data_IF_076818200549
#
_entry.id   IF_076818200549
#
_cell.length_a   1.000
_cell.length_b   1.000
_cell.length_c   1.000
_cell.angle_alpha   90.00
_cell.angle_beta   90.00
_cell.angle_gamma   90.00
#
_symmetry.space_group_name_H-M   'P 1'
#
loop_
_entity.id
_entity.type
_entity.pdbx_description
1 polymer ?
#
# COMPACT_ATOMS: atom_id res chain seq x y z
N UNK A 1 11.58 5.04 14.39
CA UNK A 1 10.73 6.04 15.02
C UNK A 1 9.95 4.73 15.84
N UNK A 2 9.68 4.79 17.13
CA UNK A 2 9.06 3.98 17.83
C UNK A 2 7.39 4.44 17.64
N UNK A 3 6.76 2.70 17.32
CA UNK A 3 5.35 3.40 16.90
C UNK A 3 4.34 2.44 18.41
N UNK A 4 3.56 3.47 18.83
CA UNK A 4 3.05 3.00 19.50
C UNK A 4 3.11 2.64 21.51
N UNK A 5 4.21 4.15 21.20
CA UNK A 5 4.59 4.14 22.49
C UNK A 5 4.05 5.45 23.45
N UNK A 6 3.59 6.04 22.04
CA UNK A 6 2.08 6.87 22.77
C UNK A 6 1.06 7.23 21.42
N UNK A 7 0.48 8.75 21.87
CA UNK A 7 -0.75 8.52 20.53
C UNK A 7 -0.67 8.94 19.57
N UNK A 8 0.18 9.35 18.79
CA UNK A 8 0.65 9.48 17.66
C UNK A 8 0.52 9.03 16.93
N UNK A 9 -0.98 9.05 15.75
CA UNK A 9 -1.22 8.74 14.11
C UNK A 9 -0.73 8.30 13.56
N UNK A 10 -0.58 7.44 12.41
CA UNK A 10 0.35 6.78 11.13
C UNK A 10 0.21 8.30 10.53
N UNK A 11 -0.81 9.09 10.01
CA UNK A 11 -0.78 10.35 9.55
C UNK A 11 0.31 11.20 10.06
N UNK A 12 0.70 11.39 11.37
CA UNK A 12 1.74 12.06 11.46
C UNK A 12 3.11 11.57 11.36
N UNK A 13 2.97 10.87 11.42
CA UNK A 13 4.04 9.63 11.61
C UNK A 13 4.48 9.66 9.76
N UNK A 14 4.01 9.40 8.79
CA UNK A 14 4.36 9.28 7.49
C UNK A 14 4.35 10.59 7.45
N UNK A 15 3.46 11.97 7.94
CA UNK A 15 4.24 13.42 7.28
C UNK A 15 5.85 13.61 7.98
N UNK A 16 6.01 12.95 8.69
CA UNK A 16 7.46 12.97 9.58
C UNK A 16 8.43 12.17 8.69
N UNK A 17 8.23 11.48 8.19
CA UNK A 17 8.91 10.38 7.21
C UNK A 17 9.45 11.58 5.82
N UNK A 18 8.27 12.05 5.53
CA UNK A 18 8.40 12.27 4.24
C UNK A 18 8.87 13.70 4.46
N UNK A 19 8.93 14.53 5.64
CA UNK A 19 9.94 15.39 5.89
C UNK A 19 11.12 15.63 6.09
N UNK A 20 11.51 13.78 6.85
CA UNK A 20 13.13 13.76 6.74
C UNK A 20 13.75 12.79 4.92
N UNK A 21 12.52 13.05 4.56
CA UNK A 21 13.57 12.34 2.87
C UNK A 21 13.12 13.67 2.48
N UNK A 22 12.70 14.96 2.25
CA UNK A 22 12.40 16.03 1.60
C UNK A 22 13.57 16.84 2.14
N UNK A 23 13.71 16.92 3.36
CA UNK A 23 14.22 17.87 3.95
C UNK A 23 15.47 17.63 4.28
N UNK A 24 15.64 16.32 5.01
CA UNK A 24 17.33 15.70 5.32
C UNK A 24 18.13 15.13 4.50
N UNK A 25 17.32 14.47 3.15
CA UNK A 25 17.87 13.39 1.78
C UNK A 25 18.39 12.32 2.94
N UNK A 26 17.12 11.32 4.14
CA UNK A 26 17.63 10.68 4.52
C UNK A 26 16.97 9.55 3.47
N UNK A 27 17.68 7.88 3.58
CA UNK A 27 17.15 7.19 2.91
C UNK A 27 15.99 6.05 2.86
N UNK A 28 16.43 5.98 4.37
CA UNK A 28 14.82 5.33 4.96
C UNK A 28 14.94 5.76 6.58
N UNK A 29 13.63 5.68 7.03
CA UNK A 29 13.13 5.47 8.49
C UNK A 29 13.23 4.11 8.57
N UNK A 30 13.28 3.52 10.03
CA UNK A 30 12.73 2.28 10.70
C UNK A 30 11.65 2.91 12.12
N UNK A 31 10.89 1.89 11.40
CA UNK A 31 9.82 1.67 12.24
C UNK A 31 9.93 0.62 13.32
N UNK A 32 9.80 0.79 14.62
CA UNK A 32 9.87 -0.67 15.62
C UNK A 32 8.32 -0.41 16.36
N UNK A 33 8.07 -1.39 16.62
CA UNK A 33 6.52 -1.50 18.05
C UNK A 33 6.93 -1.30 19.25
N UNK A 34 6.66 -0.34 19.58
CA UNK A 34 6.94 0.00 21.07
C UNK A 34 6.86 -2.13 21.99
N UNK A 35 7.34 -2.01 22.84
CA UNK A 35 7.20 -3.26 23.55
C UNK A 35 7.15 -2.88 25.19
N UNK A 36 6.10 -2.90 26.05
CA UNK A 36 6.05 -2.56 27.13
C UNK A 36 7.60 -3.66 27.89
N UNK A 37 7.75 -3.31 29.05
CA UNK A 37 8.74 -3.68 29.88
C UNK A 37 8.09 -3.73 31.20
N UNK A 38 7.85 -4.65 32.15
CA UNK A 38 7.79 -4.64 33.77
C UNK A 38 7.84 -3.44 33.98
N UNK A 39 6.96 -2.65 35.01
CA UNK A 39 7.43 -1.97 35.83
C UNK A 39 7.05 -0.41 34.71
N UNK A 40 6.64 -0.20 33.44
CA UNK A 40 6.90 0.74 32.73
C UNK A 40 5.75 2.12 33.23
N UNK A 41 6.60 3.24 32.91
CA UNK A 41 5.54 4.45 34.05
C UNK A 41 4.30 4.08 33.19
N UNK A 42 3.50 5.10 33.70
CA UNK A 42 2.47 5.68 33.24
C UNK A 42 1.92 6.44 32.07
N UNK A 43 2.84 7.04 31.93
CA UNK A 43 2.99 7.41 30.45
C UNK A 43 3.03 6.59 29.01
N UNK A 44 2.94 5.66 29.29
CA UNK A 44 3.59 5.08 28.09
C UNK A 44 2.32 3.56 27.89
N UNK A 45 2.09 3.27 26.85
CA UNK A 45 1.09 2.17 26.90
C UNK A 45 1.52 0.86 27.64
N UNK A 46 0.27 0.48 28.39
CA UNK A 46 0.74 -0.90 28.91
C UNK A 46 0.63 -2.26 27.98
N UNK A 47 -0.06 -2.08 26.84
CA UNK A 47 -0.20 -2.70 25.36
C UNK A 47 0.57 -2.66 24.50
N UNK A 48 1.20 -4.15 23.73
CA UNK A 48 2.16 -3.65 22.43
C UNK A 48 0.94 -3.37 21.53
N UNK A 49 1.44 -2.45 20.55
CA UNK A 49 0.08 -2.10 19.44
C UNK A 49 0.50 -3.38 18.55
N UNK A 50 -0.49 -3.72 18.10
CA UNK A 50 -0.80 -4.74 16.73
C UNK A 50 0.27 -4.73 15.77
N UNK A 51 0.90 -5.48 16.03
CA UNK A 51 2.13 -5.93 14.56
C UNK A 51 1.91 -5.80 13.14
N UNK A 52 0.63 -5.46 13.03
CA UNK A 52 0.75 -5.37 11.68
C UNK A 52 0.74 -3.80 11.21
N UNK A 53 0.73 -3.16 12.72
CA UNK A 53 0.86 -1.47 12.30
C UNK A 53 1.85 -1.12 11.68
N UNK A 54 2.64 -1.41 12.34
CA UNK A 54 4.56 -1.25 12.34
C UNK A 54 4.25 -2.03 10.57
N UNK A 55 3.82 -2.94 9.98
CA UNK A 55 3.99 -3.53 8.70
C UNK A 55 3.28 -2.90 7.97
N UNK A 56 2.46 -1.99 8.09
CA UNK A 56 1.52 -0.90 7.03
C UNK A 56 1.97 0.32 6.93
N UNK A 57 3.12 0.87 8.15
CA UNK A 57 3.62 1.74 7.95
C UNK A 57 5.27 1.56 7.37
N UNK A 58 5.63 0.43 6.82
CA UNK A 58 6.81 0.31 6.19
C UNK A 58 6.21 0.00 4.64
N UNK A 59 5.10 -0.66 4.53
CA UNK A 59 4.56 -0.65 3.16
C UNK A 59 4.29 0.84 2.51
N UNK A 60 3.71 2.13 3.70
CA UNK A 60 3.57 2.76 2.95
C UNK A 60 4.55 4.16 2.95
N UNK A 61 6.10 3.88 3.91
CA UNK A 61 6.75 4.44 3.65
C UNK A 61 7.89 3.97 2.24
N UNK A 62 7.13 2.54 1.75
CA UNK A 62 8.00 2.31 0.81
C UNK A 62 6.77 2.89 -0.34
N UNK A 63 6.02 3.21 -0.53
CA UNK A 63 5.13 3.96 -1.38
C UNK A 63 5.52 5.07 -1.36
N UNK A 64 5.89 6.26 -0.47
CA UNK A 64 6.95 7.15 -0.50
C UNK A 64 8.21 7.72 -0.93
N UNK A 65 8.88 6.61 -0.67
CA UNK A 65 10.18 6.32 -1.59
C UNK A 65 9.90 5.67 -2.63
N UNK A 66 9.64 5.01 -2.64
CA UNK A 66 9.80 4.18 -4.08
C UNK A 66 8.98 4.63 -5.44
N UNK A 67 7.22 4.84 -4.68
CA UNK A 67 6.56 5.13 -6.10
C UNK A 67 6.18 7.34 -6.04
N UNK A 68 6.54 7.78 -4.96
CA UNK A 68 6.04 9.20 -5.22
C UNK A 68 5.09 9.31 -4.79
N UNK A 69 4.37 8.51 -3.76
CA UNK A 69 3.22 9.08 -2.73
C UNK A 69 3.43 10.02 -1.80
N UNK A 70 2.58 11.02 -1.53
CA UNK A 70 2.41 11.54 -0.23
C UNK A 70 1.98 11.35 0.61
N UNK A 71 2.23 11.31 2.04
CA UNK A 71 1.65 11.17 3.24
C UNK A 71 0.38 11.56 3.26
N UNK A 72 -0.33 12.80 2.37
CA UNK A 72 -1.55 13.54 2.02
C UNK A 72 -2.43 12.02 1.38
N UNK A 73 -1.78 12.27 0.35
CA UNK A 73 -2.49 10.79 -0.74
C UNK A 73 -2.72 9.76 0.05
N UNK A 74 -1.94 9.02 0.79
CA UNK A 74 -2.02 7.66 1.91
C UNK A 74 -3.32 7.79 2.80
N UNK A 75 -3.11 9.52 3.73
CA UNK A 75 -4.41 9.59 4.73
C UNK A 75 -4.75 11.05 4.86
N UNK A 76 -5.63 10.96 4.17
CA UNK A 76 -6.26 12.75 3.97
C UNK A 76 -6.52 13.44 4.66
N UNK A 77 -6.55 12.88 6.46
CA UNK A 77 -6.35 13.22 7.72
C UNK A 77 -5.77 12.60 8.94
N UNK A 78 -5.81 13.13 10.28
CA UNK A 78 -5.87 12.46 11.15
C UNK A 78 -6.20 11.22 11.10
N UNK A 79 -5.15 9.76 11.84
CA UNK A 79 -5.72 8.76 11.87
C UNK A 79 -4.57 7.48 11.51
N UNK A 80 -4.94 6.35 11.73
CA UNK A 80 -4.14 5.23 11.35
C UNK A 80 -4.28 4.72 9.86
N UNK A 81 -3.50 4.17 9.76
CA UNK A 81 -3.29 2.96 8.06
C UNK A 81 -4.21 1.64 8.54
N UNK A 82 -4.95 1.47 7.69
CA UNK A 82 -5.99 0.28 7.71
C UNK A 82 -5.26 -1.41 7.95
N UNK A 83 -5.71 -1.63 9.23
CA UNK A 83 -4.62 -3.12 9.46
C UNK A 83 -5.12 -4.46 8.26
N UNK A 84 -5.69 -4.25 8.08
CA UNK A 84 -6.88 -5.64 7.23
C UNK A 84 -6.25 -5.41 6.06
N UNK A 85 -5.98 -3.75 5.17
CA UNK A 85 -5.69 -4.19 3.63
C UNK A 85 -4.13 -3.17 3.27
N UNK A 86 -3.53 -3.33 2.24
CA UNK A 86 -2.09 -3.10 1.84
C UNK A 86 -2.23 -1.19 1.84
N UNK A 87 -1.91 -0.44 1.96
CA UNK A 87 -1.61 0.82 1.80
C UNK A 87 -2.13 1.61 0.31
N UNK A 88 -1.67 0.98 -0.51
CA UNK A 88 -1.88 1.10 -2.35
C UNK A 88 -2.84 0.63 -2.61
N UNK A 89 -3.33 -0.49 -2.18
CA UNK A 89 -5.15 -1.16 -2.73
C UNK A 89 -5.89 -0.32 -1.93
N UNK A 90 -5.70 0.10 -0.74
CA UNK A 90 -6.75 0.96 -0.13
C UNK A 90 -6.79 2.52 -0.52
N UNK A 91 -5.55 3.09 -1.11
CA UNK A 91 -5.71 4.36 -1.97
C UNK A 91 -6.12 3.91 -3.23
N UNK A 92 -6.28 2.80 -3.77
CA UNK A 92 -6.73 2.45 -5.10
C UNK A 92 -7.99 2.04 -4.97
N UNK A 93 -8.63 1.95 -3.77
CA UNK A 93 -10.08 2.20 -3.81
C UNK A 93 -10.68 3.18 -3.10
N UNK A 94 -10.01 4.05 -2.50
CA UNK A 94 -10.51 4.95 -2.03
C UNK A 94 -10.52 6.23 -3.18
N UNK A 95 -10.01 5.85 -4.49
CA UNK A 95 -9.85 6.89 -5.87
C UNK A 95 -9.84 6.23 -7.31
N UNK A 96 -11.74 5.57 -6.50
CA UNK A 96 -12.11 5.20 -7.57
C UNK A 96 -12.37 5.60 -8.97
N UNK A 97 -12.56 6.93 -9.05
CA UNK A 97 -12.40 7.80 -9.97
C UNK A 97 -11.59 7.70 -11.41
N UNK A 98 -10.26 7.31 -10.91
CA UNK A 98 -9.16 7.18 -11.98
C UNK A 98 -9.08 5.83 -12.51
N UNK A 99 -9.88 4.55 -11.97
CA UNK A 99 -10.19 3.43 -12.25
C UNK A 99 -11.15 2.81 -12.86
N UNK A 100 -11.49 1.66 -13.94
CA UNK A 100 -10.03 1.20 -14.68
C UNK A 100 -9.23 1.93 -15.34
N UNK A 101 -7.51 1.51 -15.32
CA UNK A 101 -6.75 2.31 -16.12
C UNK A 101 -6.53 1.44 -17.38
N UNK A 102 -6.72 2.35 -18.91
CA UNK A 102 -6.26 1.69 -19.59
C UNK A 102 -4.58 1.79 -19.70
N UNK A 103 -4.33 0.82 -20.07
CA UNK A 103 -2.69 0.19 -19.82
C UNK A 103 -1.99 0.40 -21.28
N UNK A 104 -2.81 0.86 -22.17
CA UNK A 104 -1.95 1.24 -23.33
C UNK A 104 -2.07 2.66 -23.51
N UNK A 105 -3.08 3.37 -22.39
CA UNK A 105 -2.99 5.15 -22.95
C UNK A 105 -2.90 6.30 -21.71
N UNK A 106 -2.06 4.93 -20.52
CA UNK A 106 -2.30 6.02 -18.90
C UNK A 106 -0.71 5.86 -18.67
N UNK A 107 -0.71 7.31 -17.80
CA UNK A 107 0.59 7.20 -17.53
C UNK A 107 1.29 6.62 -17.17
N UNK A 108 2.69 6.46 -17.02
CA UNK A 108 3.72 5.63 -16.06
C UNK A 108 3.32 5.87 -14.68
N UNK A 109 3.48 7.78 -14.26
CA UNK A 109 2.65 7.10 -12.86
C UNK A 109 1.84 6.80 -12.15
N UNK A 110 0.67 6.47 -13.12
CA UNK A 110 -0.49 6.30 -12.66
C UNK A 110 -0.44 4.55 -12.52
N UNK A 111 -0.17 3.99 -13.99
CA UNK A 111 0.28 2.53 -13.42
C UNK A 111 0.28 2.18 -12.26
N UNK A 112 1.87 3.08 -12.11
CA UNK A 112 2.77 2.47 -10.95
C UNK A 112 1.45 2.68 -9.44
N UNK A 113 0.76 3.21 -9.55
CA UNK A 113 -0.38 3.07 -8.56
C UNK A 113 -1.70 2.01 -8.30
N UNK A 114 -1.13 1.55 -9.49
CA UNK A 114 -2.64 -0.08 -9.96
C UNK A 114 -1.92 -0.91 -8.92
N UNK A 115 -2.52 -1.95 -7.85
CA UNK A 115 -2.43 -2.69 -6.75
C UNK A 115 -1.86 -4.12 -7.76
N UNK A 116 -0.60 -4.57 -7.18
CA UNK A 116 -0.08 -5.52 -7.71
C UNK A 116 0.44 -5.35 -8.90
N UNK A 117 0.74 -4.33 -9.53
CA UNK A 117 1.63 -3.86 -10.80
C UNK A 117 3.10 -2.72 -9.74
N UNK A 118 4.01 -3.63 -9.75
CA UNK A 118 5.10 -2.83 -9.03
C UNK A 118 6.09 -1.75 -10.59
N UNK A 119 7.02 -1.16 -9.89
CA UNK A 119 7.03 0.57 -10.61
C UNK A 119 8.30 -0.56 -11.77
N UNK A 120 8.81 -1.58 -11.42
CA UNK A 120 9.85 -2.20 -12.84
C UNK A 120 9.15 -2.71 -13.50
N UNK A 121 7.92 -3.15 -13.64
CA UNK A 121 6.79 -3.69 -14.17
C UNK A 121 5.92 -2.62 -14.61
N UNK A 122 6.47 -2.04 -14.09
CA UNK A 122 5.16 -0.08 -15.06
C UNK A 122 6.26 0.48 -16.14
N UNK A 123 7.83 0.26 -15.64
CA UNK A 123 8.69 0.34 -16.73
C UNK A 123 8.16 -0.30 -18.27
N UNK A 124 8.48 -1.85 -17.70
CA UNK A 124 8.66 -2.76 -19.43
C UNK A 124 6.77 -2.56 -19.75
N UNK A 125 5.96 -2.10 -19.23
CA UNK A 125 4.59 -1.81 -19.49
C UNK A 125 5.20 -0.73 -20.59
N UNK A 126 5.78 0.29 -20.09
CA UNK A 126 5.87 1.47 -20.76
C UNK A 126 6.47 1.18 -21.80
N UNK A 127 7.78 0.40 -21.55
CA UNK A 127 8.65 -0.08 -23.04
C UNK A 127 7.55 -0.66 -24.20
N UNK A 128 7.00 -1.85 -23.33
CA UNK A 128 6.36 -2.85 -24.03
C UNK A 128 5.18 -2.37 -25.28
N UNK A 129 4.24 -0.70 -24.74
CA UNK A 129 3.58 -0.08 -25.48
C UNK A 129 4.02 0.36 -27.14
N UNK A 130 5.78 0.69 -27.02
CA UNK A 130 6.04 1.35 -27.88
C UNK A 130 5.86 0.52 -29.27
N UNK A 131 6.15 -1.11 -28.63
CA UNK A 131 6.32 -2.07 -29.72
C UNK A 131 4.72 -3.03 -30.36
N UNK A 132 3.74 -3.29 -29.57
CA UNK A 132 2.49 -3.32 -29.37
C UNK A 132 1.29 -3.29 -28.23
N UNK A 133 0.61 -3.05 -28.48
CA UNK A 133 -0.39 -3.11 -27.43
C UNK A 133 -0.41 -4.15 -26.28
N UNK A 134 -0.20 -3.86 -25.16
CA UNK A 134 -0.52 -4.54 -24.11
C UNK A 134 -1.56 -5.50 -24.19
N UNK A 135 -1.81 -6.23 -23.85
CA UNK A 135 -2.39 -7.61 -23.99
C UNK A 135 -2.76 -8.32 -21.98
N UNK A 136 -3.64 -8.39 -21.84
CA UNK A 136 -3.80 -9.44 -20.10
C UNK A 136 -2.83 -10.43 -20.06
N UNK A 137 -2.36 -11.32 -20.94
CA UNK A 137 -1.09 -12.32 -20.48
C UNK A 137 0.33 -11.84 -20.90
N UNK A 138 0.57 -10.50 -20.92
CA UNK A 138 1.94 -9.46 -20.72
C UNK A 138 2.10 -9.65 -19.41
N UNK A 139 1.01 -9.01 -18.85
CA UNK A 139 1.01 -9.09 -17.03
C UNK A 139 0.95 -10.36 -16.59
N UNK A 140 0.65 -11.36 -16.69
CA UNK A 140 0.71 -12.37 -16.15
C UNK A 140 2.50 -12.86 -16.65
N UNK A 141 2.97 -12.77 -17.74
CA UNK A 141 4.28 -13.14 -18.13
C UNK A 141 5.17 -11.82 -17.31
N UNK A 142 4.93 -10.81 -16.61
CA UNK A 142 5.64 -10.06 -16.07
C UNK A 142 5.62 -9.89 -14.38
N UNK A 143 5.10 -11.06 -14.16
CA UNK A 143 4.27 -11.44 -12.99
C UNK A 143 3.38 -10.37 -12.36
N UNK A 144 2.91 -10.04 -12.92
CA UNK A 144 2.06 -8.91 -11.65
C UNK A 144 0.97 -9.75 -11.25
N UNK A 145 0.57 -9.36 -9.97
CA UNK A 145 -0.52 -10.12 -9.18
C UNK A 145 -1.85 -9.86 -9.67
N UNK A 146 -1.92 -10.23 -10.35
CA UNK A 146 -3.34 -10.12 -11.52
C UNK A 146 -4.59 -10.24 -10.28
N UNK A 147 -4.61 -11.19 -9.16
CA UNK A 147 -5.65 -11.75 -8.39
C UNK A 147 -6.14 -9.54 -7.92
N UNK A 148 -5.03 -9.32 -7.27
CA UNK A 148 -5.20 -7.50 -6.96
C UNK A 148 -5.44 -6.73 -8.04
N UNK A 149 -4.90 -6.76 -9.39
CA UNK A 149 -4.56 -5.81 -10.40
C UNK A 149 -5.64 -5.59 -11.30
N UNK A 150 -6.75 -6.95 -11.43
CA UNK A 150 -7.42 -7.10 -12.52
C UNK A 150 -8.63 -5.91 -12.28
N UNK A 151 -9.19 -5.21 -11.32
CA UNK A 151 -10.26 -4.80 -10.94
C UNK A 151 -9.92 -3.15 -11.43
N UNK A 152 -8.99 -2.64 -11.60
CA UNK A 152 -7.95 -1.63 -11.38
C UNK A 152 -7.76 -1.15 -13.25
N UNK A 153 -7.81 -2.57 -14.41
CA UNK A 153 -6.85 -2.33 -15.55
C UNK A 153 -7.75 -2.72 -16.59
N UNK A 154 -7.66 -2.21 -17.60
CA UNK A 154 -8.00 -2.44 -18.97
C UNK A 154 -6.64 -2.74 -19.87
N UNK A 155 -6.65 -3.47 -20.63
CA UNK A 155 -5.56 -4.11 -21.67
C UNK A 155 -6.74 -4.51 -23.33
N UNK A 156 -5.80 -4.41 -23.86
CA UNK A 156 -6.49 -4.92 -25.88
C UNK A 156 -7.50 -5.81 -25.42
N UNK A 157 -7.59 -6.84 -24.63
CA UNK A 157 -8.26 -8.34 -24.61
C UNK A 157 -8.43 -8.19 -23.58
N UNK A 158 -8.77 -7.69 -22.13
CA UNK A 158 -9.44 -7.67 -21.29
C UNK A 158 -10.23 -6.64 -20.71
N UNK A 159 -11.38 -6.36 -20.47
CA UNK A 159 -11.99 -4.83 -19.67
C UNK A 159 -12.44 -6.03 -18.20
N UNK A 160 -12.53 -5.36 -17.02
CA UNK A 160 -12.79 -5.69 -15.70
C UNK A 160 -14.48 -5.94 -16.10
N UNK A 161 -15.19 -7.04 -15.64
CA UNK A 161 -16.38 -7.31 -15.78
C UNK A 161 -17.42 -6.57 -15.08
N UNK A 162 -16.50 -5.85 -13.81
CA UNK A 162 -17.35 -5.12 -12.94
C UNK A 162 -16.66 -4.12 -12.79
N UNK A 163 -16.44 -2.88 -13.95
CA UNK A 163 -15.49 -1.44 -13.83
C UNK A 163 -16.93 -1.25 -12.35
N UNK A 164 -18.38 -1.31 -12.03
CA UNK A 164 -18.96 -0.39 -11.37
C UNK A 164 -19.39 -1.12 -10.14
N UNK A 165 -18.17 -2.49 -10.05
CA UNK A 165 -18.40 -2.78 -8.43
C UNK A 165 -18.03 -1.94 -7.81
N UNK A 166 -18.93 -2.07 -6.25
CA UNK A 166 -17.74 -1.23 -5.27
C UNK A 166 -16.89 -1.11 -4.73
N UNK A 167 -16.43 0.05 -3.84
CA UNK A 167 -15.22 -0.54 -2.78
C UNK A 167 -15.34 -1.06 -2.02
N UNK A 168 -16.54 -1.12 -1.55
CA UNK A 168 -16.85 -1.82 0.17
C UNK A 168 -16.28 -3.50 -0.70
N UNK A 169 -17.03 -3.61 -1.51
CA UNK A 169 -17.30 -5.53 -2.07
C UNK A 169 -15.55 -5.76 -2.35
N UNK A 170 -15.13 -4.89 -3.55
CA UNK A 170 -13.59 -5.16 -3.71
C UNK A 170 -12.76 -5.39 -2.25
N UNK A 171 -12.73 -4.62 -1.24
CA UNK A 171 -12.05 -4.34 -0.33
C UNK A 171 -12.27 -5.95 0.31
N UNK A 172 -13.84 -6.10 0.40
CA UNK A 172 -13.99 -7.30 1.29
C UNK A 172 -13.23 -8.64 0.65
N UNK A 173 -13.32 -8.50 -0.70
CA UNK A 173 -12.78 -9.49 -1.81
C UNK A 173 -11.10 -9.62 -1.50
N UNK A 174 -10.43 -8.37 -1.34
CA UNK A 174 -8.99 -8.30 -1.75
C UNK A 174 -8.09 -7.93 -0.36
N UNK A 175 -8.93 -7.91 1.05
CA UNK A 175 -8.31 -7.70 1.86
C UNK A 175 -7.45 -8.72 2.49
N UNK A 176 -6.63 -8.61 3.14
CA UNK A 176 -5.43 -9.16 3.99
C UNK A 176 -6.37 -10.50 4.42
N UNK A 177 -6.25 -11.83 4.25
CA UNK A 177 -6.99 -12.71 5.24
C UNK A 177 -5.86 -13.02 6.79
N UNK A 178 -6.88 -13.06 7.83
CA UNK A 178 -5.55 -13.42 9.08
C UNK A 178 -5.09 -14.37 8.24
N UNK A 179 -3.33 -14.40 9.18
CA UNK A 179 -2.93 -15.58 8.97
C UNK A 179 -3.22 -16.20 10.30
N UNK A 180 -3.44 -17.56 10.33
CA UNK A 180 -3.64 -18.38 11.41
C UNK A 180 -2.79 -18.20 12.46
N UNK A 181 -3.05 -17.47 13.81
CA UNK A 181 -1.88 -16.95 14.65
C UNK A 181 -1.46 -18.77 15.25
N UNK A 182 -0.57 -18.82 14.84
CA UNK A 182 0.48 -20.22 15.52
C UNK A 182 0.56 -19.48 16.91
N UNK A 183 -0.21 -20.34 17.49
CA UNK A 183 -0.22 -20.06 19.09
C UNK A 183 1.13 -20.35 19.76
N UNK A 184 1.81 -19.58 20.54
CA UNK A 184 3.10 -19.50 20.23
C UNK A 184 3.34 -20.97 21.56
N UNK A 185 4.36 -21.62 20.97
CA UNK A 185 4.31 -22.85 21.55
C UNK A 185 5.42 -22.26 23.14
N UNK A 186 5.01 -21.56 23.66
CA UNK A 186 6.05 -21.31 24.92
C UNK A 186 5.16 -21.17 26.27
N UNK A 187 5.09 -22.13 26.67
CA UNK A 187 4.67 -21.84 28.16
C UNK A 187 5.68 -22.53 29.48
#
# INVERSE_FOLDING_TARGET
>A
MIVGADATDDSTILHSAQSLYSNFKLRRVYYSAFSPIPNSPNSVPLAAPPLMREHRLYQADFLLRGYGFTAGELLSGPGDLALDIDPKLAWALGNRQVFPLDLNKADAALIARVPGIGIRTTQRLVELRRQRRIRYEDLTRMRCILAKAKPFIITSDYHPPHAETTSEFLHHQLRDRPQPQQMGLWG
#
